data_IF_526309377798
#
_entry.id   IF_526309377798
#
_cell.length_a   1.000
_cell.length_b   1.000
_cell.length_c   1.000
_cell.angle_alpha   90.00
_cell.angle_beta   90.00
_cell.angle_gamma   90.00
#
_symmetry.space_group_name_H-M   'P 1'
#
loop_
_entity.id
_entity.type
_entity.pdbx_description
1 polymer ?
#
# COMPACT_ATOMS: atom_id res chain seq x y z
N UNK A 1 13.82 19.23 -25.26
CA UNK A 1 13.71 17.71 -25.07
C UNK A 1 12.09 17.32 -24.79
N UNK A 2 11.39 18.27 -23.83
CA UNK A 2 9.97 17.43 -23.06
C UNK A 2 9.03 17.26 -24.42
N UNK A 3 9.16 18.12 -25.52
CA UNK A 3 8.13 18.05 -26.72
C UNK A 3 7.96 16.51 -27.45
N UNK A 4 8.96 15.80 -27.24
CA UNK A 4 9.37 14.48 -27.72
C UNK A 4 9.06 13.38 -26.72
N UNK A 5 8.80 13.69 -25.74
CA UNK A 5 8.58 12.43 -24.58
C UNK A 5 6.53 12.75 -24.36
N UNK A 6 5.94 13.80 -24.71
CA UNK A 6 4.62 14.00 -24.88
C UNK A 6 4.02 13.43 -25.68
N UNK A 7 5.05 13.54 -26.45
CA UNK A 7 4.05 12.23 -28.53
C UNK A 7 4.11 11.15 -28.06
N UNK A 8 5.17 10.61 -27.50
CA UNK A 8 5.73 8.88 -27.14
C UNK A 8 4.28 8.57 -26.23
N UNK A 9 4.52 9.42 -25.06
CA UNK A 9 3.55 9.39 -23.64
C UNK A 9 1.80 9.01 -24.48
N UNK A 10 1.38 9.64 -25.73
CA UNK A 10 0.31 10.12 -26.32
C UNK A 10 0.52 8.39 -27.12
N UNK A 11 1.43 7.85 -27.71
CA UNK A 11 1.32 6.80 -28.38
C UNK A 11 0.97 5.40 -28.19
N UNK A 12 1.50 5.27 -26.63
CA UNK A 12 2.14 4.14 -25.73
C UNK A 12 0.76 3.97 -24.67
N UNK A 13 0.22 2.48 -25.18
CA UNK A 13 -0.78 1.95 -24.20
C UNK A 13 -0.35 1.94 -22.81
N UNK A 14 -1.52 2.86 -21.89
CA UNK A 14 -1.46 2.55 -20.37
C UNK A 14 -2.79 1.90 -19.41
N UNK A 15 -1.62 0.56 -19.26
CA UNK A 15 -2.67 -0.59 -18.60
C UNK A 15 -2.77 0.03 -17.55
N UNK A 16 -3.87 -0.62 -16.55
CA UNK A 16 -4.39 -0.16 -15.41
C UNK A 16 -4.67 -1.37 -14.66
N UNK A 17 -3.57 -1.57 -13.41
CA UNK A 17 -4.35 -2.43 -12.59
C UNK A 17 -4.71 -1.92 -11.28
N UNK A 18 -6.08 -2.92 -10.48
CA UNK A 18 -6.51 -2.75 -9.20
C UNK A 18 -6.07 -3.82 -8.33
N UNK A 19 -5.99 -3.19 -7.28
CA UNK A 19 -5.90 -4.23 -5.97
C UNK A 19 -6.96 -4.18 -4.53
N UNK A 20 -7.78 -4.99 -5.04
CA UNK A 20 -8.53 -4.76 -3.51
C UNK A 20 -8.24 -5.41 -2.10
N UNK A 21 -8.49 -4.92 -0.71
CA UNK A 21 -8.59 -5.59 0.03
C UNK A 21 -8.88 -4.79 1.38
N UNK A 22 -9.27 -5.89 2.13
CA UNK A 22 -9.78 -5.79 3.35
C UNK A 22 -9.81 -6.52 4.24
N UNK A 23 -9.54 -6.29 5.98
CA UNK A 23 -8.73 -6.79 7.00
C UNK A 23 -8.92 -5.91 7.92
N UNK A 24 -8.89 -6.49 9.13
CA UNK A 24 -9.03 -5.92 10.91
C UNK A 24 -7.24 -5.13 11.46
N UNK A 25 -7.67 -4.23 11.91
CA UNK A 25 -6.27 -3.63 12.11
C UNK A 25 -6.18 -4.17 13.85
N UNK A 26 -5.39 -4.92 13.92
CA UNK A 26 -5.24 -4.94 15.46
C UNK A 26 -4.03 -4.60 16.43
N UNK A 27 -3.87 -4.74 17.48
CA UNK A 27 -2.54 -4.75 18.45
C UNK A 27 -1.34 -4.88 17.88
N UNK A 28 -1.31 -5.93 17.58
CA UNK A 28 -0.53 -6.47 16.94
C UNK A 28 0.01 -5.89 15.38
N UNK A 29 1.49 -5.35 15.25
CA UNK A 29 1.83 -4.67 13.80
C UNK A 29 1.75 -5.89 12.69
N UNK A 30 0.91 -5.61 11.76
CA UNK A 30 0.58 -6.28 10.49
C UNK A 30 1.24 -5.49 9.03
N UNK A 31 1.32 -6.87 8.38
CA UNK A 31 2.02 -5.88 6.87
C UNK A 31 1.36 -6.66 5.74
N UNK A 32 0.80 -5.99 4.95
CA UNK A 32 0.96 -6.72 3.24
C UNK A 32 1.65 -5.56 2.20
N UNK A 33 1.80 -6.58 1.22
CA UNK A 33 2.88 -6.14 0.25
C UNK A 33 2.53 -6.99 -1.20
N UNK A 34 3.41 -6.62 -2.08
CA UNK A 34 3.21 -6.70 -3.36
C UNK A 34 1.70 -6.60 -4.30
N UNK A 35 1.15 -5.01 -3.46
CA UNK A 35 -0.37 -4.80 -3.94
C UNK A 35 -0.35 -4.02 -4.79
N UNK A 36 0.90 -3.60 -4.73
CA UNK A 36 0.75 -2.11 -6.00
C UNK A 36 1.23 -2.56 -7.70
N UNK A 37 1.99 -3.27 -8.14
CA UNK A 37 1.94 -4.41 -9.09
C UNK A 37 1.79 -5.90 -9.08
N UNK A 38 0.71 -6.63 -9.32
CA UNK A 38 0.83 -8.26 -10.16
C UNK A 38 0.71 -8.92 -10.76
N UNK A 39 1.19 -8.50 -11.94
CA UNK A 39 1.63 -8.94 -13.49
C UNK A 39 2.09 -10.29 -13.92
N UNK A 40 1.14 -10.90 -14.19
CA UNK A 40 1.76 -12.37 -14.90
C UNK A 40 2.74 -12.49 -15.88
N UNK A 41 3.73 -13.08 -16.43
CA UNK A 41 4.03 -12.88 -17.65
C UNK A 41 3.07 -12.98 -18.62
N UNK A 42 2.79 -12.66 -20.10
CA UNK A 42 1.98 -12.63 -21.08
C UNK A 42 1.71 -11.88 -21.73
N UNK A 43 1.29 -11.99 -23.41
CA UNK A 43 0.97 -11.87 -24.34
C UNK A 43 -0.40 -11.26 -24.58
N UNK A 44 -1.44 -11.89 -23.83
CA UNK A 44 -3.15 -11.65 -23.82
C UNK A 44 -2.70 -9.57 -23.76
N UNK A 45 -3.83 -9.42 -24.99
CA UNK A 45 -3.83 -8.07 -25.10
C UNK A 45 -5.50 -7.63 -24.10
N UNK A 46 -4.75 -6.81 -23.28
CA UNK A 46 -6.01 -6.09 -22.33
C UNK A 46 -6.40 -5.06 -22.59
N UNK A 47 -7.74 -5.87 -23.20
CA UNK A 47 -8.70 -4.78 -23.69
C UNK A 47 -9.06 -2.80 -22.80
N UNK A 48 -9.20 -1.51 -23.28
CA UNK A 48 -8.85 -0.46 -22.75
C UNK A 48 -9.74 -0.45 -21.50
N UNK A 49 -10.83 -1.33 -21.20
CA UNK A 49 -11.69 -1.38 -20.05
C UNK A 49 -11.41 -2.47 -19.35
N UNK A 50 -10.76 -3.24 -19.58
CA UNK A 50 -10.27 -4.74 -18.44
C UNK A 50 -9.20 -3.92 -17.45
N UNK A 51 -9.05 -4.57 -16.51
CA UNK A 51 -7.80 -4.50 -15.65
C UNK A 51 -6.64 -5.08 -16.21
N UNK A 52 -5.71 -4.56 -16.13
CA UNK A 52 -3.91 -4.77 -16.79
C UNK A 52 -3.38 -5.71 -15.67
N UNK A 53 -3.35 -7.42 -16.16
CA UNK A 53 -2.80 -8.61 -15.42
C UNK A 53 -1.74 -8.97 -15.63
N UNK A 54 -1.43 -8.49 -17.06
CA UNK A 54 -0.24 -9.01 -17.72
C UNK A 54 0.77 -8.38 -17.95
N UNK A 55 2.04 -8.95 -18.57
CA UNK A 55 3.50 -8.30 -19.02
C UNK A 55 3.78 -8.51 -19.80
N UNK A 56 4.29 -7.86 -20.95
CA UNK A 56 5.34 -8.23 -21.73
C UNK A 56 6.81 -8.28 -21.19
N UNK A 57 7.58 -9.02 -21.08
CA UNK A 57 8.72 -9.48 -20.91
C UNK A 57 9.01 -8.86 -19.63
N UNK A 58 10.30 -8.53 -18.72
CA UNK A 58 11.19 -8.15 -17.37
C UNK A 58 10.65 -7.15 -16.59
N UNK A 59 10.09 -6.24 -17.63
CA UNK A 59 10.19 -4.98 -16.85
C UNK A 59 8.57 -4.03 -17.48
N UNK A 60 7.80 -3.24 -16.80
CA UNK A 60 7.17 -2.26 -16.84
C UNK A 60 7.64 -0.64 -16.75
N UNK A 61 6.70 0.33 -17.43
CA UNK A 61 6.92 1.84 -16.61
C UNK A 61 6.40 1.89 -15.78
N UNK A 62 5.87 1.84 -14.55
CA UNK A 62 5.09 2.69 -13.62
C UNK A 62 5.10 3.86 -13.93
N UNK A 63 3.74 4.79 -14.14
CA UNK A 63 3.10 5.92 -14.44
C UNK A 63 2.48 6.51 -13.39
N UNK A 64 1.78 5.50 -12.59
CA UNK A 64 1.35 6.30 -11.12
C UNK A 64 0.98 4.90 -10.11
N UNK A 65 0.60 5.62 -8.95
CA UNK A 65 0.34 4.39 -7.61
C UNK A 65 -0.29 5.40 -6.65
N UNK A 66 -1.81 5.16 -6.89
CA UNK A 66 -2.82 5.55 -5.78
C UNK A 66 -3.30 4.77 -4.64
N UNK A 67 -3.88 4.89 -3.58
CA UNK A 67 -5.09 4.25 -2.78
C UNK A 67 -5.42 4.81 -2.51
N UNK A 68 -6.61 4.98 -2.32
CA UNK A 68 -8.17 4.88 -1.17
C UNK A 68 -8.16 4.17 -0.81
N UNK A 69 -8.09 4.71 1.09
CA UNK A 69 -8.30 3.97 1.91
C UNK A 69 -9.32 4.39 2.97
N UNK A 70 -10.32 3.31 3.55
CA UNK A 70 -11.03 3.69 4.51
C UNK A 70 -11.49 3.10 5.76
N UNK A 71 -11.00 3.38 6.72
CA UNK A 71 -10.71 2.94 8.18
C UNK A 71 -12.05 3.40 8.46
N UNK A 72 -12.93 2.28 9.12
CA UNK A 72 -14.11 2.13 9.91
C UNK A 72 -13.87 1.64 11.47
N UNK A 73 -14.42 1.85 12.36
CA UNK A 73 -14.91 0.90 13.84
C UNK A 73 -16.01 -0.08 12.94
N UNK A 74 -16.54 -1.14 13.19
CA UNK A 74 -17.39 -2.39 13.46
C UNK A 74 -18.72 -1.57 13.90
N UNK A 75 -19.88 -1.47 13.03
CA UNK A 75 -21.04 -1.74 13.49
C UNK A 75 -21.44 -3.07 13.18
N UNK A 76 -22.99 -3.19 14.22
CA UNK A 76 -24.03 -4.21 13.99
C UNK A 76 -24.62 -4.26 12.83
N UNK A 77 -25.46 -5.21 12.45
CA UNK A 77 -26.33 -5.04 11.34
C UNK A 77 -27.80 -3.52 11.61
N UNK A 78 -27.53 -3.14 12.90
CA UNK A 78 -28.47 -1.82 12.90
C UNK A 78 -27.95 -0.59 13.20
N UNK A 79 -27.04 -0.88 12.90
CA UNK A 79 -25.94 0.29 13.21
C UNK A 79 -25.55 1.20 13.51
N UNK A 80 -25.29 0.07 14.83
CA UNK A 80 -24.77 0.56 16.73
C UNK A 80 -23.30 0.39 16.06
N UNK A 81 -22.22 1.11 16.50
CA UNK A 81 -21.15 1.50 16.92
C UNK A 81 -20.86 0.08 18.22
N UNK A 82 -19.82 -1.08 17.32
CA UNK A 82 -20.07 -2.17 18.52
C UNK A 82 -18.36 -1.65 19.87
N UNK A 83 -17.51 -0.45 19.53
CA UNK A 83 -16.69 -0.23 20.34
C UNK A 83 -16.93 0.99 20.81
N UNK A 84 -18.23 0.99 21.84
CA UNK A 84 -18.63 2.25 22.86
C UNK A 84 -17.84 2.39 24.05
N UNK A 85 -17.14 4.02 24.18
CA UNK A 85 -16.97 4.67 24.85
C UNK A 85 -15.03 4.56 24.92
N UNK A 86 -14.62 3.71 23.70
CA UNK A 86 -13.11 3.83 23.97
C UNK A 86 -12.59 4.71 22.85
N UNK A 87 -11.34 6.02 22.50
CA UNK A 87 -10.85 6.01 21.67
C UNK A 87 -9.63 4.78 21.17
N UNK A 88 -9.95 4.98 19.62
CA UNK A 88 -8.79 4.07 19.14
C UNK A 88 -7.52 4.46 18.40
N UNK A 89 -6.98 4.10 18.72
CA UNK A 89 -5.43 4.86 17.91
C UNK A 89 -4.72 4.26 16.78
N UNK A 90 -5.21 4.51 15.21
CA UNK A 90 -4.43 3.66 14.49
C UNK A 90 -2.94 4.46 14.14
N UNK A 91 -2.18 3.43 13.37
CA UNK A 91 -1.43 3.48 12.72
C UNK A 91 -1.39 3.32 11.09
N UNK A 92 -0.41 3.67 10.17
CA UNK A 92 -0.65 3.39 8.98
C UNK A 92 0.59 3.54 8.36
N UNK A 93 1.77 2.89 7.64
CA UNK A 93 2.57 3.20 7.18
C UNK A 93 2.35 2.57 5.74
N UNK A 94 3.35 3.34 4.45
CA UNK A 94 3.31 2.83 3.30
C UNK A 94 4.97 3.21 3.13
N UNK A 95 5.71 2.16 3.22
CA UNK A 95 7.02 1.88 3.32
C UNK A 95 7.65 0.85 1.69
N UNK A 96 9.08 1.27 1.29
CA UNK A 96 9.28 0.67 0.25
C UNK A 96 10.90 0.18 0.65
N UNK A 97 10.62 -1.72 0.52
CA UNK A 97 12.11 -1.40 0.48
C UNK A 97 13.09 -1.61 -0.65
N UNK A 98 14.11 -1.06 -0.03
CA UNK A 98 15.28 -0.58 -1.16
C UNK A 98 16.62 -1.53 -1.28
N UNK A 99 16.62 -2.61 -0.14
CA UNK A 99 17.54 -3.53 -0.36
C UNK A 99 17.25 -5.07 -1.33
N UNK A 100 16.24 -5.48 -0.92
CA UNK A 100 15.92 -6.97 -1.20
C UNK A 100 14.27 -6.84 -1.79
N UNK A 101 13.66 -8.18 -2.42
CA UNK A 101 12.30 -8.05 -2.33
C UNK A 101 11.27 -8.46 -1.28
N UNK A 102 12.22 -8.46 -0.24
CA UNK A 102 11.22 -9.05 1.05
C UNK A 102 9.98 -7.78 1.54
N UNK A 103 9.01 -8.01 2.38
CA UNK A 103 8.44 -7.24 2.88
C UNK A 103 8.71 -6.79 4.32
N UNK A 104 8.65 -5.21 4.34
CA UNK A 104 9.31 -4.81 6.04
C UNK A 104 8.44 -4.83 6.43
N UNK A 105 8.23 -5.43 7.83
CA UNK A 105 7.95 -5.37 8.93
C UNK A 105 8.26 -4.03 10.08
N UNK A 106 6.97 -4.23 10.55
CA UNK A 106 7.51 -2.60 12.03
C UNK A 106 8.91 -2.03 12.73
N UNK A 107 9.40 -3.37 12.85
CA UNK A 107 10.28 -4.08 13.50
C UNK A 107 11.93 -3.59 12.40
N UNK A 108 11.38 -3.68 11.00
CA UNK A 108 12.58 -2.90 10.23
C UNK A 108 12.48 -1.58 10.26
N UNK A 109 11.49 -0.86 10.55
CA UNK A 109 11.09 0.53 10.40
C UNK A 109 10.73 1.38 11.65
N UNK A 110 10.63 1.02 12.37
CA UNK A 110 10.46 1.60 13.81
C UNK A 110 11.39 1.55 14.94
N UNK A 111 11.99 2.31 15.68
CA UNK A 111 13.13 2.18 16.86
C UNK A 111 12.18 1.83 17.63
N UNK A 112 10.96 1.71 18.35
CA UNK A 112 10.51 0.82 19.20
C UNK A 112 8.71 0.68 18.59
N UNK A 113 8.91 -0.81 18.27
CA UNK A 113 7.51 -1.33 18.10
C UNK A 113 6.64 -1.75 18.92
N UNK A 114 6.91 -1.47 20.10
CA UNK A 114 5.72 -1.50 21.20
C UNK A 114 5.77 -0.20 21.39
N UNK A 115 5.48 1.00 20.96
CA UNK A 115 4.83 2.44 20.98
C UNK A 115 4.60 2.80 19.80
N UNK A 116 3.88 1.71 19.20
CA UNK A 116 2.82 2.30 17.89
C UNK A 116 3.10 3.76 17.17
N UNK A 117 2.50 4.13 18.45
CA UNK A 117 1.81 5.17 17.59
C UNK A 117 2.84 6.65 17.69
N UNK A 118 3.98 6.79 18.95
CA UNK A 118 5.04 7.16 19.34
C UNK A 118 6.24 6.92 18.95
N UNK A 119 6.30 6.07 18.14
CA UNK A 119 7.62 5.20 17.76
C UNK A 119 8.27 5.87 16.35
N UNK A 120 9.39 5.97 16.75
CA UNK A 120 10.05 7.19 15.61
C UNK A 120 11.15 6.15 14.37
N UNK A 121 11.19 6.82 13.19
CA UNK A 121 11.78 5.91 12.47
C UNK A 121 13.40 5.19 13.14
N UNK A 122 14.02 4.33 12.38
CA UNK A 122 15.41 3.77 12.78
C UNK A 122 16.17 4.88 12.36
N UNK A 123 17.05 5.84 12.85
CA UNK A 123 18.39 6.12 12.22
C UNK A 123 19.64 5.35 11.59
N UNK A 124 19.92 4.06 11.96
CA UNK A 124 21.46 3.41 11.71
C UNK A 124 20.05 1.87 11.67
N UNK A 125 20.45 0.73 10.69
CA UNK A 125 19.43 -0.04 10.22
C UNK A 125 20.67 -1.24 10.56
N UNK A 126 20.35 -1.87 11.86
CA UNK A 126 21.05 -3.35 12.07
C UNK A 126 20.28 -4.52 10.82
N UNK A 127 21.46 -4.62 10.04
CA UNK A 127 21.08 -5.63 9.39
C UNK A 127 20.93 -5.57 7.40
N UNK A 128 21.40 -4.20 7.38
CA UNK A 128 21.69 -3.54 5.90
C UNK A 128 20.58 -3.34 4.91
N UNK A 129 19.90 -3.52 5.67
CA UNK A 129 18.01 -3.00 4.50
C UNK A 129 18.32 -1.73 4.61
N UNK A 130 17.52 -1.09 3.70
CA UNK A 130 17.33 0.50 3.49
C UNK A 130 15.66 0.64 3.34
N UNK A 131 15.31 1.54 3.67
CA UNK A 131 13.85 1.85 3.18
C UNK A 131 13.58 2.69 2.98
N UNK A 132 12.47 3.46 2.34
CA UNK A 132 11.75 4.83 2.38
C UNK A 132 10.23 4.71 2.76
N UNK A 133 10.23 5.77 3.91
CA UNK A 133 8.79 5.80 3.66
C UNK A 133 8.02 6.93 3.20
N UNK A 134 6.50 6.32 2.20
CA UNK A 134 5.99 7.28 1.36
C UNK A 134 4.85 8.23 2.13
N UNK A 135 4.56 7.18 3.15
CA UNK A 135 3.47 8.16 4.20
C UNK A 135 3.38 7.11 5.17
N UNK A 136 2.85 8.34 6.51
CA UNK A 136 3.05 8.11 7.67
C UNK A 136 1.55 8.94 8.16
N UNK A 137 0.53 7.63 8.72
CA UNK A 137 -0.77 7.92 8.77
C UNK A 137 -0.95 8.00 10.31
N UNK A 138 -1.33 8.52 11.54
CA UNK A 138 -1.69 8.83 12.43
C UNK A 138 -3.17 9.32 12.74
N UNK A 139 -3.90 8.52 13.61
CA UNK A 139 -5.10 9.13 13.69
C UNK A 139 -5.63 8.13 15.19
N UNK A 140 -7.13 8.84 15.11
CA UNK A 140 -8.01 8.17 16.26
C UNK A 140 -9.34 8.04 15.38
N UNK A 141 -9.73 7.33 15.88
CA UNK A 141 -10.88 6.78 15.78
C UNK A 141 -12.12 6.42 16.92
N UNK A 142 -13.40 7.37 17.19
CA UNK A 142 -14.33 7.57 18.72
C UNK A 142 -15.52 7.28 18.06
N UNK A 143 -16.67 7.30 18.72
CA UNK A 143 -17.78 7.41 18.69
C UNK A 143 -18.43 8.29 17.64
N UNK A 144 -17.85 9.83 17.73
CA UNK A 144 -18.25 10.48 17.23
C UNK A 144 -17.79 10.53 15.60
N UNK A 145 -16.59 10.03 15.39
CA UNK A 145 -15.47 10.23 14.54
C UNK A 145 -15.02 8.53 14.00
N UNK A 146 -15.96 7.54 13.84
CA UNK A 146 -15.85 5.97 13.79
C UNK A 146 -15.58 5.68 12.13
N UNK A 147 -14.67 6.48 11.30
CA UNK A 147 -14.37 6.69 10.13
C UNK A 147 -12.97 7.41 9.93
N UNK A 148 -12.30 6.64 9.38
CA UNK A 148 -11.38 7.96 8.81
C UNK A 148 -11.09 7.49 7.10
N UNK A 149 -11.22 8.60 6.15
CA UNK A 149 -10.64 8.35 4.91
C UNK A 149 -8.67 8.68 4.76
N UNK A 150 -8.31 8.43 4.08
CA UNK A 150 -7.02 8.91 3.63
C UNK A 150 -6.28 8.20 2.41
N UNK A 151 -5.82 9.17 1.41
CA UNK A 151 -5.90 9.09 0.29
C UNK A 151 -4.03 8.96 -0.06
N UNK A 152 -3.53 7.92 -0.59
CA UNK A 152 -2.14 7.82 -0.53
C UNK A 152 -1.93 7.95 -2.08
N UNK A 153 -0.63 8.92 -2.43
CA UNK A 153 0.15 8.61 -3.73
C UNK A 153 1.18 8.64 -3.94
N UNK A 154 2.04 7.64 -4.24
CA UNK A 154 3.33 7.29 -4.71
C UNK A 154 4.12 8.33 -5.32
N UNK A 155 4.93 8.90 -5.09
CA UNK A 155 5.80 10.02 -5.83
C UNK A 155 6.72 9.41 -6.56
N UNK A 156 6.50 9.51 -8.26
CA UNK A 156 6.56 8.96 -8.96
C UNK A 156 7.30 9.98 -10.02
N UNK A 157 8.40 10.09 -10.70
CA UNK A 157 8.87 10.92 -11.87
C UNK A 157 7.70 11.19 -12.92
N UNK A 158 7.94 12.37 -13.50
CA UNK A 158 6.74 12.15 -14.76
C UNK A 158 6.87 11.14 -16.00
N UNK A 159 8.34 10.49 -16.34
CA UNK A 159 8.82 9.61 -17.16
C UNK A 159 8.23 8.47 -16.59
N UNK A 160 7.55 7.99 -15.45
CA UNK A 160 7.88 6.73 -14.67
C UNK A 160 8.66 5.93 -13.89
N UNK A 161 8.42 5.22 -13.05
CA UNK A 161 9.48 4.37 -12.88
C UNK A 161 9.27 3.32 -13.48
N UNK A 162 10.83 2.69 -13.88
CA UNK A 162 10.96 1.48 -14.06
C UNK A 162 10.82 0.45 -13.21
N UNK A 163 9.92 -1.00 -13.50
CA UNK A 163 9.77 -1.45 -12.24
C UNK A 163 10.04 -3.22 -13.26
N UNK A 164 11.27 -3.64 -12.53
CA UNK A 164 11.56 -5.20 -12.81
C UNK A 164 10.87 -6.26 -12.25
N UNK A 165 11.14 -7.41 -13.11
CA UNK A 165 10.44 -8.87 -12.90
C UNK A 165 11.85 -9.84 -12.76
N UNK A 166 11.78 -11.01 -11.79
CA UNK A 166 12.46 -11.98 -12.42
C UNK A 166 11.81 -12.39 -12.87
N UNK A 167 12.54 -13.79 -14.03
CA UNK A 167 11.59 -14.68 -15.08
C UNK A 167 10.28 -15.48 -14.27
N UNK A 168 9.19 -15.09 -14.63
CA UNK A 168 8.45 -16.11 -14.37
C UNK A 168 7.33 -15.87 -13.10
N UNK A 169 8.49 -14.63 -12.39
CA UNK A 169 7.72 -13.79 -11.37
C UNK A 169 6.25 -13.26 -11.61
N UNK A 170 4.95 -12.93 -10.75
CA UNK A 170 4.38 -11.84 -11.01
C UNK A 170 4.19 -10.94 -9.80
N UNK A 171 5.27 -10.96 -9.17
CA UNK A 171 6.02 -9.48 -8.35
C UNK A 171 7.20 -8.84 -8.58
N UNK A 172 7.38 -7.28 -8.72
CA UNK A 172 8.18 -6.76 -8.50
C UNK A 172 9.54 -7.30 -8.32
N UNK A 173 10.55 -7.53 -8.49
CA UNK A 173 12.15 -7.29 -7.88
C UNK A 173 12.69 -6.04 -7.17
N UNK A 174 12.19 -5.10 -7.49
CA UNK A 174 12.96 -3.99 -7.19
C UNK A 174 11.28 -2.56 -6.48
N UNK A 175 10.36 -2.74 -6.81
CA UNK A 175 9.46 -2.47 -6.03
C UNK A 175 8.65 -2.89 -4.58
N UNK A 176 8.87 -2.88 -3.68
CA UNK A 176 8.66 -3.79 -2.55
C UNK A 176 7.59 -3.07 -1.72
N UNK A 177 6.66 -2.03 -1.84
CA UNK A 177 5.94 -1.63 -1.32
C UNK A 177 4.72 -2.25 -0.26
N UNK A 178 5.50 -2.14 1.11
CA UNK A 178 4.77 -2.58 1.93
C UNK A 178 3.54 -1.62 2.75
N UNK A 179 2.42 -1.88 2.64
CA UNK A 179 1.49 -1.26 3.89
C UNK A 179 1.47 -1.96 5.48
N UNK A 180 1.87 -0.88 6.61
CA UNK A 180 2.06 -1.81 7.50
C UNK A 180 1.32 -1.20 8.91
N UNK A 181 0.32 -1.81 9.61
CA UNK A 181 -0.68 -1.18 10.13
C UNK A 181 -0.89 -1.66 11.72
N UNK A 182 -1.30 -1.06 12.73
CA UNK A 182 -2.00 -1.06 13.84
C UNK A 182 -2.92 0.04 14.54
N UNK A 183 -3.43 -1.00 15.34
CA UNK A 183 -4.85 -0.09 16.07
C UNK A 183 -4.72 -0.51 17.65
N UNK A 184 -4.45 0.50 18.56
CA UNK A 184 -4.33 0.62 20.14
C UNK A 184 -5.70 1.60 20.52
N UNK A 185 -6.11 0.76 22.17
CA UNK A 185 -7.21 1.21 22.64
C UNK A 185 -8.44 0.30 22.38
N UNK A 186 -8.27 -1.09 21.99
CA UNK A 186 -8.86 -1.81 21.77
C UNK A 186 -8.65 -2.89 22.65
N UNK A 187 -10.05 -3.94 22.86
CA UNK A 187 -9.40 -5.10 23.51
C UNK A 187 -9.11 -6.49 22.51
N UNK A 188 -7.81 -6.85 23.05
CA UNK A 188 -7.12 -7.99 21.88
C UNK A 188 -7.82 -9.32 21.27
N UNK A 189 -8.53 -9.65 22.65
CA UNK A 189 -9.76 -10.46 22.17
C UNK A 189 -11.30 -9.91 21.91
N UNK A 190 -11.46 -8.70 21.13
CA UNK A 190 -12.38 -8.28 21.14
C UNK A 190 -12.70 -8.68 19.26
N UNK A 191 -14.00 -8.93 19.23
CA UNK A 191 -14.71 -9.10 17.54
C UNK A 191 -14.53 -7.43 17.09
N UNK A 192 -14.43 -6.31 18.10
CA UNK A 192 -14.44 -5.46 17.65
C UNK A 192 -13.71 -4.25 17.35
N UNK A 193 -12.68 -5.04 16.34
CA UNK A 193 -11.32 -4.62 15.78
C UNK A 193 -11.51 -3.20 14.41
N UNK A 194 -11.19 -2.13 14.52
CA UNK A 194 -11.52 -1.61 13.24
C UNK A 194 -10.80 -2.32 11.90
N UNK A 195 -11.63 -2.35 10.69
CA UNK A 195 -11.29 -2.50 9.61
C UNK A 195 -10.96 -1.57 8.15
N UNK A 196 -9.86 -2.01 8.10
CA UNK A 196 -9.31 -1.29 6.80
C UNK A 196 -10.06 -1.75 5.51
N UNK A 197 -10.17 -0.82 4.95
CA UNK A 197 -10.76 -1.43 3.33
C UNK A 197 -9.89 -0.28 2.50
N UNK A 198 -8.96 -1.45 1.36
CA UNK A 198 -8.16 -0.62 0.99
C UNK A 198 -8.73 -0.68 -1.05
N UNK A 199 -8.48 0.42 -1.55
CA UNK A 199 -8.40 0.11 -2.86
C UNK A 199 -7.56 0.92 -3.75
N UNK A 200 -6.47 0.03 -4.57
CA UNK A 200 -4.95 0.71 -4.76
C UNK A 200 -5.43 0.34 -6.48
N UNK A 201 -4.85 1.69 -7.32
CA UNK A 201 -4.37 1.35 -8.29
C UNK A 201 -3.19 2.28 -8.94
N UNK A 202 -3.05 0.91 -10.41
CA UNK A 202 -1.68 1.65 -10.92
C UNK A 202 -2.01 1.72 -11.76
N UNK A 203 -1.27 2.60 -12.86
CA UNK A 203 -1.33 2.75 -14.07
C UNK A 203 0.19 2.39 -14.42
N UNK A 204 0.28 1.97 -15.62
CA UNK A 204 2.01 1.33 -16.35
C UNK A 204 1.81 1.42 -17.91
N UNK A 205 2.82 1.33 -18.14
CA UNK A 205 3.13 0.95 -19.68
C UNK A 205 3.87 -0.14 -19.87
N UNK A 206 3.79 -1.36 -20.98
CA UNK A 206 4.01 -2.40 -20.87
C UNK A 206 4.38 -1.93 -22.93
N UNK A 207 5.74 -2.03 -22.89
CA UNK A 207 6.50 -1.89 -23.99
C UNK A 207 8.29 -1.96 -24.46
#
# INVERSE_FOLDING_TARGET
MEIKSKAIDKATEQKVQYYTTTGPMDQTWSANNGFVLRLAPGVGGEGTNVAGLSRIGQSVNLKSCTANLRINLNKTADGILQNLGNTVYCRILFVDNLSDNTALAAADVLQDPATPINSTYKNSMSSSKKYKVYADYKFCLSDDKPQKLLNFKMKIPKTGRVVHYDIGSTNPSDLNLSMIWVAEGINPVSFNKPVYNIFMKSRFEDA
#
